data_IF_419619171595
#
_entry.id   IF_419619171595
#
_cell.length_a   1.000
_cell.length_b   1.000
_cell.length_c   1.000
_cell.angle_alpha   90.00
_cell.angle_beta   90.00
_cell.angle_gamma   90.00
#
_symmetry.space_group_name_H-M   'P 1'
#
loop_
_entity.id
_entity.type
_entity.pdbx_description
1 polymer ?
#
# COMPACT_ATOMS: atom_id res chain seq x y z
N UNK A 1 -33.64 -9.14 -26.15
CA UNK A 1 -32.99 -10.71 -25.53
C UNK A 1 -31.71 -9.61 -24.78
N UNK A 2 -32.50 -9.72 -22.58
CA UNK A 2 -30.70 -9.33 -22.18
C UNK A 2 -30.37 -10.44 -22.50
N UNK A 3 -29.06 -10.58 -23.20
CA UNK A 3 -27.86 -12.07 -23.12
C UNK A 3 -27.56 -12.15 -21.45
N UNK A 4 -27.31 -13.39 -21.10
CA UNK A 4 -27.47 -13.38 -19.63
C UNK A 4 -25.84 -13.07 -19.62
N UNK A 5 -25.77 -12.10 -18.61
CA UNK A 5 -24.03 -11.52 -18.39
C UNK A 5 -22.94 -12.39 -18.36
N UNK A 6 -23.42 -14.07 -17.63
CA UNK A 6 -22.80 -15.44 -17.61
C UNK A 6 -22.05 -15.66 -19.16
N UNK A 7 -23.57 -15.81 -20.10
CA UNK A 7 -23.23 -16.39 -21.24
C UNK A 7 -21.86 -15.48 -21.77
N UNK A 8 -22.14 -13.99 -21.68
CA UNK A 8 -21.33 -13.15 -22.35
C UNK A 8 -20.05 -13.48 -22.05
N UNK A 9 -19.74 -13.82 -20.73
CA UNK A 9 -18.37 -14.30 -20.22
C UNK A 9 -17.67 -15.23 -20.33
N UNK A 10 -18.86 -16.33 -20.68
CA UNK A 10 -17.76 -17.81 -21.28
C UNK A 10 -17.01 -17.74 -22.16
N UNK A 11 -16.61 -16.50 -23.52
CA UNK A 11 -15.33 -17.19 -24.00
C UNK A 11 -13.84 -16.59 -23.86
N UNK A 12 -13.99 -15.74 -22.33
CA UNK A 12 -13.13 -14.87 -21.48
C UNK A 12 -12.62 -15.64 -20.22
N UNK A 13 -13.23 -16.28 -20.10
CA UNK A 13 -13.24 -17.16 -18.50
C UNK A 13 -11.85 -17.76 -18.77
N UNK A 14 -12.01 -18.55 -19.44
CA UNK A 14 -10.19 -19.20 -19.53
C UNK A 14 -9.24 -18.21 -19.46
N UNK A 15 -9.16 -17.05 -19.73
CA UNK A 15 -8.09 -15.68 -19.54
C UNK A 15 -8.12 -15.37 -18.32
N UNK A 16 -9.06 -15.23 -17.63
CA UNK A 16 -9.51 -15.16 -16.66
C UNK A 16 -8.70 -15.67 -14.89
N UNK A 17 -7.58 -15.09 -15.03
CA UNK A 17 -6.72 -15.09 -13.31
C UNK A 17 -7.33 -14.85 -12.09
N UNK A 18 -7.49 -15.95 -11.31
CA UNK A 18 -7.15 -15.35 -9.40
C UNK A 18 -5.92 -15.15 -9.01
N UNK A 19 -5.51 -14.28 -8.62
CA UNK A 19 -4.36 -13.64 -8.29
C UNK A 19 -4.04 -14.21 -7.06
N UNK A 20 -3.16 -14.96 -6.53
CA UNK A 20 -2.20 -16.04 -6.04
C UNK A 20 -1.22 -14.94 -4.77
N UNK A 21 -0.68 -15.94 -3.75
CA UNK A 21 0.05 -14.61 -2.96
C UNK A 21 1.73 -14.09 -3.19
N UNK A 22 2.02 -14.82 -4.66
CA UNK A 22 3.22 -14.30 -4.99
C UNK A 22 3.02 -13.57 -6.46
N UNK A 23 1.43 -13.17 -6.74
CA UNK A 23 1.01 -12.71 -8.15
C UNK A 23 1.68 -11.04 -7.63
N UNK A 24 1.86 -10.22 -8.45
CA UNK A 24 1.76 -8.87 -8.35
C UNK A 24 0.53 -7.52 -8.75
N UNK A 25 -0.22 -7.42 -8.32
CA UNK A 25 -1.58 -6.64 -8.85
C UNK A 25 -0.77 -5.19 -9.16
N UNK A 26 -0.98 -5.00 -10.08
CA UNK A 26 -0.78 -3.03 -10.07
C UNK A 26 -1.87 -2.60 -10.35
N UNK A 27 -2.38 -2.14 -9.58
CA UNK A 27 -3.79 -1.10 -9.40
C UNK A 27 -3.54 -0.14 -9.08
N UNK A 28 -2.20 0.77 -8.88
CA UNK A 28 -1.89 2.15 -8.07
C UNK A 28 -1.36 2.97 -9.07
N UNK A 29 -1.05 2.21 -10.56
CA UNK A 29 -0.40 3.47 -11.56
C UNK A 29 -0.33 2.38 -13.09
N UNK A 30 -0.93 3.35 -14.28
CA UNK A 30 -0.39 2.83 -15.73
C UNK A 30 1.33 2.14 -15.28
N UNK A 31 1.45 1.19 -16.20
CA UNK A 31 2.85 0.42 -16.93
C UNK A 31 3.22 1.72 -18.27
N UNK A 32 2.64 2.64 -18.36
CA UNK A 32 2.96 3.15 -19.25
C UNK A 32 3.15 4.81 -19.40
N UNK A 33 2.31 4.79 -18.45
CA UNK A 33 1.86 6.77 -17.79
C UNK A 33 1.63 6.56 -16.30
N UNK A 34 1.83 7.85 -15.67
CA UNK A 34 0.93 8.34 -14.44
C UNK A 34 -0.50 8.41 -14.16
N UNK A 35 -0.92 7.69 -15.35
CA UNK A 35 -2.60 7.29 -14.64
C UNK A 35 -2.74 6.53 -13.57
N UNK A 36 -3.42 6.83 -12.75
CA UNK A 36 -4.37 6.57 -11.64
C UNK A 36 -5.74 6.29 -11.68
N UNK A 37 -5.96 5.42 -10.55
CA UNK A 37 -7.35 5.45 -9.89
C UNK A 37 -8.04 7.06 -10.34
N UNK A 38 -7.16 7.81 -9.68
CA UNK A 38 -7.24 9.45 -9.39
C UNK A 38 -7.58 9.50 -11.09
N UNK A 39 -6.93 9.33 -11.89
CA UNK A 39 -7.03 10.21 -13.04
C UNK A 39 -8.51 9.67 -13.70
N UNK A 40 -8.88 10.69 -14.73
CA UNK A 40 -10.52 11.37 -15.04
C UNK A 40 -10.71 10.03 -16.21
N UNK A 41 -9.60 9.18 -16.52
CA UNK A 41 -10.04 8.16 -17.25
C UNK A 41 -9.87 6.55 -16.03
N UNK A 42 -9.22 6.80 -15.00
CA UNK A 42 -9.22 5.47 -14.07
C UNK A 42 -8.06 4.55 -14.69
N UNK A 43 -7.98 3.75 -13.86
CA UNK A 43 -6.65 2.76 -14.03
C UNK A 43 -7.73 1.09 -14.22
N UNK A 44 -7.09 0.80 -15.95
CA UNK A 44 -7.77 -0.92 -15.96
C UNK A 44 -7.08 -2.24 -15.81
N UNK A 45 -6.86 -2.64 -14.89
CA UNK A 45 -6.14 -3.83 -14.33
C UNK A 45 -6.47 -4.90 -14.94
N UNK A 46 -5.55 -5.67 -15.89
CA UNK A 46 -5.90 -6.89 -16.59
C UNK A 46 -6.19 -8.21 -15.89
N UNK A 47 -7.11 -8.41 -15.89
CA UNK A 47 -7.55 -9.95 -14.96
C UNK A 47 -6.97 -10.88 -16.04
N UNK A 48 -5.77 -11.47 -16.51
CA UNK A 48 -5.27 -12.30 -16.94
C UNK A 48 -3.22 -12.10 -16.31
N UNK A 49 -3.11 -11.07 -16.46
CA UNK A 49 -1.65 -10.24 -16.21
C UNK A 49 -1.35 -9.60 -14.63
N UNK A 50 -2.82 -8.80 -14.03
CA UNK A 50 -2.77 -8.01 -13.51
C UNK A 50 -1.49 -6.67 -13.46
N UNK A 51 -1.42 -6.59 -14.86
CA UNK A 51 -1.14 -5.18 -15.06
C UNK A 51 -2.23 -3.76 -14.90
N UNK A 52 -1.67 -2.88 -14.78
CA UNK A 52 -2.49 -1.51 -14.47
C UNK A 52 -2.47 -1.00 -16.08
N UNK A 53 -3.17 -0.03 -16.50
CA UNK A 53 -3.34 0.57 -17.75
C UNK A 53 -4.12 1.73 -17.75
N UNK A 54 -3.59 2.84 -18.50
CA UNK A 54 -4.50 3.97 -18.15
C UNK A 54 -5.53 3.87 -19.33
N UNK A 55 -6.51 4.91 -19.52
CA UNK A 55 -7.61 4.68 -20.86
C UNK A 55 -7.07 4.63 -22.13
N UNK A 56 -6.12 5.29 -22.31
CA UNK A 56 -5.17 5.45 -23.77
C UNK A 56 -4.24 4.59 -24.06
N UNK A 57 -3.80 3.66 -23.22
CA UNK A 57 -3.08 2.55 -23.32
C UNK A 57 -3.39 0.99 -23.06
N UNK A 58 -5.16 0.98 -22.35
CA UNK A 58 -5.93 -0.31 -22.25
C UNK A 58 -5.96 -1.10 -23.86
N UNK A 59 -6.38 0.32 -24.56
CA UNK A 59 -6.28 -0.59 -25.97
C UNK A 59 -5.32 -1.10 -26.54
N UNK A 60 -4.12 -0.69 -26.52
CA UNK A 60 -3.11 -1.20 -27.13
C UNK A 60 -2.56 -2.65 -26.33
N UNK A 61 -2.95 -2.55 -25.41
CA UNK A 61 -3.10 -3.71 -24.43
C UNK A 61 -3.13 -4.75 -25.09
N UNK A 62 -4.79 -4.83 -25.37
CA UNK A 62 -5.91 -5.49 -25.87
C UNK A 62 -5.80 -5.90 -27.49
N UNK A 63 -5.32 -4.96 -28.33
CA UNK A 63 -5.02 -5.17 -29.74
C UNK A 63 -3.40 -6.07 -29.88
N UNK A 64 -3.18 -5.66 -28.46
CA UNK A 64 -1.34 -6.99 -28.57
C UNK A 64 -1.13 -8.19 -28.18
N UNK A 65 -2.23 -8.22 -26.91
CA UNK A 65 -1.99 -9.25 -26.48
C UNK A 65 -3.67 -10.25 -26.61
N UNK A 66 -4.29 -9.91 -27.24
CA UNK A 66 -5.67 -10.31 -27.45
C UNK A 66 -6.13 -10.21 -25.94
N UNK A 67 -5.88 -9.47 -25.19
CA UNK A 67 -6.55 -10.01 -23.67
C UNK A 67 -8.28 -9.10 -23.74
N UNK A 68 -8.84 -9.45 -23.24
CA UNK A 68 -10.59 -8.83 -23.15
C UNK A 68 -10.97 -8.49 -22.22
N UNK A 69 -10.65 -8.72 -20.76
CA UNK A 69 -11.44 -8.34 -19.90
C UNK A 69 -10.31 -7.71 -18.74
N UNK A 70 -10.59 -6.69 -18.27
CA UNK A 70 -10.23 -5.99 -17.27
C UNK A 70 -11.21 -5.47 -16.01
N UNK A 71 -10.33 -5.30 -15.27
CA UNK A 71 -11.15 -4.46 -13.81
C UNK A 71 -11.00 -3.09 -13.95
N UNK A 72 -11.68 -1.95 -14.36
CA UNK A 72 -11.62 -0.48 -14.21
C UNK A 72 -11.85 0.11 -13.27
N UNK A 73 -11.22 0.75 -12.36
CA UNK A 73 -10.91 0.64 -11.22
C UNK A 73 -11.32 2.78 -11.50
N UNK A 74 -11.66 3.37 -10.39
CA UNK A 74 -11.90 4.83 -10.31
C UNK A 74 -11.91 5.51 -9.00
N UNK A 75 -11.38 6.41 -9.03
CA UNK A 75 -11.38 7.20 -7.48
C UNK A 75 -11.87 8.59 -7.90
N UNK A 76 -12.91 8.76 -7.17
CA UNK A 76 -13.59 10.58 -6.99
C UNK A 76 -13.25 10.64 -6.08
N UNK A 77 -12.52 11.76 -5.86
CA UNK A 77 -12.50 12.80 -4.42
C UNK A 77 -13.72 14.20 -4.87
N UNK A 78 -14.13 14.26 -3.63
CA UNK A 78 -15.57 15.07 -3.42
C UNK A 78 -15.34 15.48 -2.52
N UNK A 79 -15.61 17.12 -2.40
CA UNK A 79 -15.12 17.98 -1.39
C UNK A 79 -16.22 18.16 -0.32
N UNK A 80 -16.26 18.00 1.22
CA UNK A 80 -17.16 18.14 1.91
C UNK A 80 -17.97 19.50 1.50
N UNK A 81 -19.17 19.93 1.11
CA UNK A 81 -19.88 20.88 1.43
C UNK A 81 -19.79 21.42 2.86
N UNK A 82 -19.11 22.68 3.26
CA UNK A 82 -19.29 23.17 4.89
C UNK A 82 -20.23 24.05 4.66
N UNK A 83 -21.19 23.45 4.76
CA UNK A 83 -22.49 24.54 4.46
C UNK A 83 -23.96 24.55 5.21
N UNK A 84 -24.27 24.60 6.27
CA UNK A 84 -25.52 25.22 6.80
C UNK A 84 -26.41 24.15 7.24
N UNK A 85 -26.99 24.12 8.53
CA UNK A 85 -27.76 23.50 9.73
C UNK A 85 -29.09 23.35 8.22
N UNK A 86 -29.54 22.30 8.56
CA UNK A 86 -31.27 22.56 7.63
C UNK A 86 -31.46 20.62 7.55
N UNK A 87 -32.18 20.05 8.03
CA UNK A 87 -33.10 18.49 7.92
C UNK A 87 -32.89 18.07 6.80
N UNK A 88 -32.45 17.38 6.10
CA UNK A 88 -32.92 16.01 5.14
C UNK A 88 -32.36 14.63 4.96
N UNK A 89 -32.95 13.72 5.57
CA UNK A 89 -33.36 12.51 4.73
C UNK A 89 -31.98 11.89 4.98
N UNK A 90 -31.56 10.80 5.60
CA UNK A 90 -30.62 10.17 5.38
C UNK A 90 -30.61 9.15 3.89
N UNK A 91 -29.48 9.73 2.86
CA UNK A 91 -29.98 8.89 1.93
C UNK A 91 -28.80 8.01 1.47
N UNK A 92 -29.98 6.86 1.49
CA UNK A 92 -29.55 5.11 1.83
C UNK A 92 -27.93 5.09 1.40
N UNK A 93 -27.26 4.43 2.18
CA UNK A 93 -25.97 4.30 1.28
C UNK A 93 -26.35 2.92 0.74
N UNK A 94 -25.84 3.10 -0.43
CA UNK A 94 -25.44 1.92 -1.78
C UNK A 94 -24.56 1.00 -0.71
N UNK A 95 -24.42 0.07 -1.14
CA UNK A 95 -23.43 -1.14 -0.58
C UNK A 95 -22.05 -0.89 -0.87
N UNK A 96 -21.62 0.10 -0.11
CA UNK A 96 -20.09 0.76 -0.95
C UNK A 96 -19.12 -0.47 -0.10
N UNK A 97 -18.24 -1.59 -1.62
CA UNK A 97 -17.74 -2.16 -1.37
C UNK A 97 -16.22 -0.77 -0.83
N UNK A 98 -16.22 -1.65 0.43
CA UNK A 98 -14.57 -0.52 0.61
C UNK A 98 -13.82 -1.50 -0.34
N UNK A 99 -13.33 -0.41 -1.34
CA UNK A 99 -12.17 -0.91 -2.23
C UNK A 99 -11.29 -0.01 -1.58
N UNK A 100 -10.23 -0.76 -0.23
CA UNK A 100 -9.25 -0.40 -0.17
C UNK A 100 -8.10 0.12 -1.39
N UNK A 101 -8.70 1.02 -1.47
CA UNK A 101 -7.75 1.23 -3.20
C UNK A 101 -6.49 2.60 -1.83
N UNK A 102 -5.37 1.80 -2.01
CA UNK A 102 -4.69 2.54 -0.98
C UNK A 102 -4.40 4.16 -1.27
N UNK A 103 -4.49 4.62 0.09
CA UNK A 103 -4.53 5.75 0.14
C UNK A 103 -3.28 6.79 -0.10
N UNK A 104 -3.21 7.79 -0.77
CA UNK A 104 -1.33 8.44 -1.07
C UNK A 104 -1.69 9.13 0.34
N UNK A 105 -0.53 9.23 1.44
CA UNK A 105 -0.98 9.54 2.59
C UNK A 105 -0.71 11.20 2.48
N UNK A 106 -0.41 11.77 1.64
CA UNK A 106 -1.00 13.46 1.50
C UNK A 106 -2.06 14.38 1.28
N UNK A 107 -2.87 13.70 1.90
CA UNK A 107 -4.19 14.59 1.75
C UNK A 107 -5.06 14.66 3.21
N UNK A 108 -4.83 15.65 3.89
CA UNK A 108 -5.54 15.64 4.80
C UNK A 108 -7.11 15.48 5.43
N UNK A 109 -7.22 14.35 6.17
CA UNK A 109 -8.26 13.40 5.45
C UNK A 109 -9.79 14.04 6.04
N UNK A 110 -9.49 15.50 6.67
CA UNK A 110 -10.92 16.10 7.25
C UNK A 110 -12.00 16.41 6.19
N UNK A 111 -11.78 17.39 4.78
CA UNK A 111 -12.60 17.66 4.05
C UNK A 111 -12.88 17.17 3.46
N UNK A 112 -12.42 15.97 2.47
CA UNK A 112 -12.47 15.15 1.42
C UNK A 112 -13.77 13.85 1.42
N UNK A 113 -14.24 13.33 0.63
CA UNK A 113 -14.95 12.41 0.44
C UNK A 113 -14.37 11.61 -0.57
N UNK A 114 -13.56 10.45 -0.73
CA UNK A 114 -12.97 9.67 -1.55
C UNK A 114 -14.65 8.99 -2.01
N UNK A 115 -15.00 8.44 -3.35
CA UNK A 115 -15.59 7.34 -3.38
C UNK A 115 -15.39 6.57 -4.31
N UNK A 116 -14.70 5.17 -4.29
CA UNK A 116 -14.28 4.47 -5.23
C UNK A 116 -15.20 3.70 -5.46
N UNK A 117 -15.01 3.33 -7.29
CA UNK A 117 -15.86 2.77 -7.80
C UNK A 117 -14.96 1.49 -8.96
N UNK A 118 -15.41 0.66 -9.06
CA UNK A 118 -15.23 -0.83 -9.37
C UNK A 118 -15.94 -1.60 -10.81
N UNK A 119 -15.60 -1.53 -11.61
CA UNK A 119 -16.37 -2.15 -12.88
C UNK A 119 -15.56 -3.43 -13.28
N UNK A 120 -16.39 -4.22 -13.85
CA UNK A 120 -15.76 -5.09 -15.28
C UNK A 120 -15.97 -4.92 -16.59
N UNK A 121 -14.60 -4.64 -17.21
CA UNK A 121 -14.89 -4.04 -18.53
C UNK A 121 -14.14 -4.69 -19.87
N UNK A 122 -15.11 -5.47 -20.48
CA UNK A 122 -15.42 -6.72 -21.72
C UNK A 122 -14.56 -5.51 -23.05
N UNK A 123 -13.38 -6.20 -23.35
CA UNK A 123 -13.24 -5.83 -24.79
C UNK A 123 -13.70 -6.59 -25.99
N UNK A 124 -13.90 -6.20 -27.15
CA UNK A 124 -13.80 -4.46 -28.11
C UNK A 124 -15.06 -4.34 -27.92
N UNK A 125 -16.21 -4.22 -27.20
CA UNK A 125 -17.60 -3.49 -27.03
C UNK A 125 -17.37 -2.35 -26.00
N UNK A 126 -16.34 -2.31 -25.26
CA UNK A 126 -16.32 -1.50 -24.08
C UNK A 126 -17.28 -2.02 -22.45
N UNK A 127 -18.03 -3.60 -22.57
CA UNK A 127 -19.25 -3.36 -21.96
C UNK A 127 -18.90 -3.64 -20.41
N UNK A 128 -19.56 -2.72 -19.50
CA UNK A 128 -19.13 -2.31 -18.18
C UNK A 128 -20.33 -2.66 -17.35
N UNK A 129 -19.84 -3.74 -16.76
CA UNK A 129 -20.38 -5.00 -15.48
C UNK A 129 -19.99 -4.00 -14.52
N UNK A 130 -21.28 -3.31 -13.06
CA UNK A 130 -20.80 -2.70 -12.40
C UNK A 130 -20.53 -3.66 -11.12
N UNK A 131 -19.68 -3.67 -9.69
CA UNK A 131 -19.55 -4.28 -9.07
C UNK A 131 -19.67 -3.71 -8.01
N UNK A 132 -20.41 -4.41 -7.11
CA UNK A 132 -21.03 -5.57 -6.90
C UNK A 132 -21.80 -6.88 -7.21
N UNK A 133 -21.75 -7.21 -8.84
CA UNK A 133 -23.53 -8.01 -8.97
C UNK A 133 -22.82 -9.38 -8.60
N UNK A 134 -23.44 -9.58 -7.49
CA UNK A 134 -22.89 -10.72 -6.81
C UNK A 134 -24.19 -11.98 -7.45
N UNK A 135 -25.11 -12.05 -7.99
CA UNK A 135 -26.45 -12.64 -8.96
C UNK A 135 -26.55 -13.09 -9.87
N UNK A 136 -25.53 -11.96 -11.09
CA UNK A 136 -25.10 -12.75 -12.06
C UNK A 136 -23.39 -12.89 -12.65
N UNK A 137 -22.55 -13.05 -12.00
CA UNK A 137 -21.28 -13.11 -12.19
C UNK A 137 -20.89 -14.68 -12.16
N UNK A 138 -20.24 -15.23 -12.85
CA UNK A 138 -20.29 -16.51 -12.68
C UNK A 138 -18.87 -16.36 -11.51
N UNK A 139 -19.18 -17.44 -10.59
CA UNK A 139 -18.08 -17.53 -8.93
C UNK A 139 -17.34 -17.45 -9.53
N UNK A 140 -16.13 -17.94 -10.27
CA UNK A 140 -14.66 -17.71 -10.87
C UNK A 140 -14.43 -16.34 -10.78
N UNK A 141 -15.14 -15.42 -11.63
CA UNK A 141 -14.94 -14.06 -11.63
C UNK A 141 -15.07 -13.18 -11.21
N UNK A 142 -16.41 -13.83 -9.83
CA UNK A 142 -16.41 -13.20 -8.68
C UNK A 142 -14.94 -13.16 -7.86
N UNK A 143 -14.78 -14.47 -7.79
CA UNK A 143 -13.53 -14.48 -6.56
C UNK A 143 -12.35 -13.61 -8.03
N UNK A 144 -11.94 -13.84 -8.67
CA UNK A 144 -10.92 -13.22 -9.18
C UNK A 144 -11.00 -11.80 -9.00
N UNK A 145 -12.21 -11.03 -9.30
CA UNK A 145 -12.29 -9.87 -8.79
C UNK A 145 -11.94 -9.22 -7.40
N UNK A 146 -13.06 -10.05 -6.27
CA UNK A 146 -12.38 -10.03 -4.78
C UNK A 146 -11.07 -9.52 -4.67
N UNK A 147 -10.30 -10.81 -5.56
CA UNK A 147 -8.93 -11.13 -4.92
C UNK A 147 -7.83 -10.02 -5.63
N UNK A 148 -8.13 -9.76 -6.53
CA UNK A 148 -8.07 -8.05 -7.01
C UNK A 148 -8.17 -7.04 -6.53
N UNK A 149 -9.62 -7.23 -5.71
CA UNK A 149 -9.59 -5.76 -5.22
C UNK A 149 -8.62 -5.74 -3.94
N UNK A 150 -8.62 -7.51 -3.23
CA UNK A 150 -8.18 -7.51 -1.70
C UNK A 150 -6.37 -7.43 -1.68
N UNK A 151 -6.05 -7.61 -3.47
CA UNK A 151 -4.38 -7.88 -3.21
C UNK A 151 -3.69 -6.58 -2.80
N UNK A 152 -2.27 -7.19 -2.50
CA UNK A 152 -1.88 -5.88 -2.32
C UNK A 152 -0.92 -4.98 -2.84
N UNK A 153 -0.56 -3.91 -2.99
CA UNK A 153 0.02 -2.79 -3.89
C UNK A 153 1.59 -3.50 -4.04
N UNK A 154 2.03 -3.75 -4.92
CA UNK A 154 3.68 -3.81 -5.26
C UNK A 154 4.61 -2.99 -5.09
N UNK A 155 4.19 -1.61 -4.75
CA UNK A 155 4.85 -0.44 -4.95
C UNK A 155 4.98 -0.20 -3.20
N UNK A 156 4.31 -0.75 -2.37
CA UNK A 156 4.11 -0.39 -0.84
C UNK A 156 5.62 -1.20 -0.57
N UNK A 157 6.27 -0.72 -0.24
CA UNK A 157 7.52 -1.03 0.51
C UNK A 157 6.96 -2.19 1.67
N UNK A 158 7.35 -3.07 1.76
CA UNK A 158 7.28 -3.91 2.74
C UNK A 158 7.11 -3.89 4.39
N UNK A 159 5.81 -2.95 4.22
CA UNK A 159 5.36 -2.49 5.64
C UNK A 159 5.19 -3.64 6.56
N UNK A 160 6.77 -3.80 7.43
CA UNK A 160 6.63 -4.79 8.13
C UNK A 160 5.24 -5.07 9.19
N UNK A 161 4.32 -5.82 8.90
CA UNK A 161 3.12 -5.65 9.79
C UNK A 161 3.21 -4.93 10.90
N UNK A 162 2.54 -3.66 10.58
CA UNK A 162 2.54 -2.99 11.52
C UNK A 162 1.41 -2.94 12.89
N UNK A 163 1.75 -4.22 13.92
CA UNK A 163 1.41 -3.87 15.03
C UNK A 163 1.68 -2.25 15.48
N UNK A 164 0.32 -1.79 15.21
CA UNK A 164 0.64 -0.39 16.48
C UNK A 164 0.17 -1.04 17.64
N UNK A 165 0.96 -1.59 18.37
CA UNK A 165 1.04 -1.43 19.50
C UNK A 165 1.41 0.46 19.93
N UNK A 166 0.44 1.11 20.24
CA UNK A 166 0.42 2.64 21.05
C UNK A 166 1.95 2.63 21.34
N UNK A 167 2.81 3.32 21.15
CA UNK A 167 4.28 3.83 21.61
C UNK A 167 4.23 4.16 23.28
N UNK A 168 4.19 3.65 24.00
CA UNK A 168 4.22 4.22 25.48
C UNK A 168 5.18 4.76 25.54
N UNK A 169 5.56 5.93 25.76
CA UNK A 169 6.47 6.55 26.87
C UNK A 169 7.61 5.60 27.67
N UNK A 170 8.72 6.42 27.31
CA UNK A 170 9.57 5.33 28.37
C UNK A 170 9.75 5.72 30.19
N UNK A 171 9.91 4.16 30.57
CA UNK A 171 10.04 4.45 31.67
C UNK A 171 11.80 5.63 32.29
N UNK A 172 12.69 5.17 30.80
CA UNK A 172 13.79 5.74 31.17
C UNK A 172 13.72 7.60 30.38
N UNK A 173 12.86 8.05 30.13
CA UNK A 173 12.90 8.95 28.99
C UNK A 173 13.55 10.24 29.80
N UNK A 174 12.50 10.44 30.94
CA UNK A 174 12.82 11.74 31.74
C UNK A 174 14.22 11.37 32.69
N UNK A 175 14.57 10.14 32.78
CA UNK A 175 15.93 10.35 33.79
C UNK A 175 17.51 9.91 32.66
N UNK A 176 16.75 9.90 32.17
CA UNK A 176 18.46 9.05 30.94
C UNK A 176 19.26 10.33 30.81
N UNK A 177 20.43 9.76 31.65
CA UNK A 177 21.45 10.18 31.31
C UNK A 177 22.48 10.22 30.55
N UNK A 178 22.68 11.49 29.26
CA UNK A 178 23.72 11.60 28.32
C UNK A 178 24.91 11.70 28.80
N UNK A 179 25.85 11.36 28.03
CA UNK A 179 27.21 11.32 28.57
C UNK A 179 28.07 12.26 27.58
N UNK A 180 28.91 13.16 28.17
CA UNK A 180 29.45 14.33 27.65
C UNK A 180 31.38 13.85 27.50
N UNK A 181 31.02 12.89 26.59
CA UNK A 181 32.26 12.12 25.95
C UNK A 181 32.74 12.84 24.34
N UNK A 182 32.67 13.49 24.30
CA UNK A 182 32.96 14.97 22.81
C UNK A 182 32.25 13.67 21.92
N UNK A 183 31.80 12.96 21.58
CA UNK A 183 31.21 11.70 20.56
C UNK A 183 30.31 13.62 19.62
N UNK A 184 30.83 13.43 18.34
CA UNK A 184 29.86 13.81 17.56
C UNK A 184 29.48 13.10 16.60
N UNK A 185 28.01 12.97 15.74
CA UNK A 185 27.33 12.21 15.03
C UNK A 185 27.27 13.27 13.73
N UNK A 186 27.52 12.42 12.55
CA UNK A 186 27.60 12.98 11.51
C UNK A 186 26.35 12.94 10.71
N UNK A 187 25.29 14.00 9.32
CA UNK A 187 24.06 13.44 9.45
C UNK A 187 24.37 12.50 8.58
N UNK A 188 25.17 11.85 7.86
CA UNK A 188 25.21 10.62 6.74
C UNK A 188 26.96 9.80 7.30
N UNK A 189 26.85 8.35 6.22
CA UNK A 189 28.02 7.80 6.30
C UNK A 189 28.43 7.06 7.59
N UNK A 190 27.21 6.59 8.57
CA UNK A 190 27.35 6.03 9.58
C UNK A 190 28.04 4.08 9.08
N UNK A 191 28.76 3.90 10.30
CA UNK A 191 29.16 2.87 10.04
C UNK A 191 29.27 1.74 11.41
N UNK A 192 28.50 0.66 11.90
CA UNK A 192 28.78 0.21 13.20
C UNK A 192 30.13 -0.03 13.28
N UNK A 193 30.61 0.50 14.83
CA UNK A 193 31.45 0.64 15.42
C UNK A 193 32.57 -0.96 15.67
N UNK A 194 31.84 -2.19 15.51
CA UNK A 194 32.17 -3.17 15.96
C UNK A 194 32.54 -3.83 14.60
N UNK A 195 31.96 -3.54 13.82
CA UNK A 195 32.06 -4.53 12.34
C UNK A 195 31.80 -3.35 10.89
N UNK A 196 31.58 -3.88 9.63
CA UNK A 196 31.55 -3.33 8.58
C UNK A 196 30.30 -2.77 8.16
N UNK A 197 29.24 -3.32 8.87
CA UNK A 197 28.03 -2.91 8.60
C UNK A 197 27.11 -1.48 8.38
N UNK A 198 26.66 -1.02 7.26
CA UNK A 198 26.26 0.76 7.12
C UNK A 198 24.48 0.48 7.54
N UNK A 199 23.95 -0.28 7.39
CA UNK A 199 22.51 -0.31 7.30
C UNK A 199 22.02 -1.35 8.35
N UNK A 200 20.78 -1.02 9.01
CA UNK A 200 20.13 -1.23 10.49
C UNK A 200 20.94 -0.91 11.82
N UNK A 201 21.60 -0.07 11.63
CA UNK A 201 22.41 0.79 12.82
C UNK A 201 21.44 1.26 13.99
N UNK A 202 21.68 1.36 14.73
CA UNK A 202 21.17 2.07 16.29
C UNK A 202 22.11 2.89 16.62
N UNK A 203 21.76 4.18 17.25
CA UNK A 203 22.49 5.05 17.92
C UNK A 203 21.92 5.30 19.34
N UNK A 204 22.70 4.54 20.52
CA UNK A 204 22.40 4.91 21.70
C UNK A 204 22.56 6.20 21.92
N UNK A 205 21.61 6.97 22.80
CA UNK A 205 21.14 7.99 23.72
C UNK A 205 22.71 8.20 24.34
N UNK A 206 22.45 7.72 25.13
CA UNK A 206 23.60 7.75 26.07
C UNK A 206 25.00 8.21 26.09
N UNK A 207 25.89 7.31 25.01
CA UNK A 207 27.00 7.48 24.89
C UNK A 207 27.31 8.04 23.80
N UNK A 208 26.16 7.97 22.93
CA UNK A 208 26.39 8.06 21.17
C UNK A 208 26.80 7.02 20.87
N UNK A 209 27.28 5.72 20.64
CA UNK A 209 27.57 4.21 20.20
C UNK A 209 27.13 4.42 19.00
N UNK A 210 27.05 4.01 17.66
CA UNK A 210 26.68 3.72 16.89
C UNK A 210 26.95 1.70 16.33
N UNK A 211 25.87 0.88 16.48
CA UNK A 211 26.25 -0.23 16.81
C UNK A 211 25.02 -0.75 16.04
N UNK A 212 25.00 -1.93 14.83
CA UNK A 212 24.07 -2.76 14.08
C UNK A 212 22.98 -3.49 15.01
N UNK A 213 22.06 -3.63 14.66
CA UNK A 213 20.84 -4.63 15.22
C UNK A 213 21.09 -5.67 15.20
N UNK A 214 19.86 -6.16 15.69
CA UNK A 214 19.83 -7.67 15.86
C UNK A 214 20.04 -8.40 14.33
N UNK A 215 20.24 -10.27 14.18
CA UNK A 215 19.93 -10.69 13.42
C UNK A 215 18.55 -11.72 12.88
N UNK A 216 18.02 -11.65 12.01
CA UNK A 216 16.71 -12.14 11.19
C UNK A 216 17.11 -13.50 10.87
N UNK A 217 15.66 -14.46 11.10
CA UNK A 217 16.37 -15.76 10.98
C UNK A 217 15.89 -15.87 9.21
N UNK A 218 15.52 -14.89 8.19
CA UNK A 218 15.45 -15.24 6.89
C UNK A 218 16.91 -14.54 6.45
N UNK A 219 17.87 -14.00 7.48
CA UNK A 219 19.27 -14.09 6.95
C UNK A 219 19.60 -12.68 6.41
N UNK A 220 18.26 -11.54 7.13
CA UNK A 220 18.77 -10.09 6.73
C UNK A 220 18.75 -9.98 7.93
N UNK A 221 19.47 -8.38 8.43
CA UNK A 221 19.42 -7.63 9.89
C UNK A 221 21.05 -7.53 9.98
N UNK A 222 21.31 -7.42 11.10
CA UNK A 222 22.41 -6.83 11.49
C UNK A 222 23.39 -8.10 12.86
N UNK A 223 24.37 -7.94 12.87
CA UNK A 223 25.28 -8.49 14.44
C UNK A 223 24.81 -8.61 15.38
N UNK A 224 23.81 -7.73 16.09
CA UNK A 224 23.55 -7.73 17.12
C UNK A 224 24.20 -6.62 18.52
N UNK A 225 25.31 -6.24 17.19
CA UNK A 225 26.07 -5.60 18.77
C UNK A 225 25.32 -4.02 19.38
N UNK A 226 24.28 -3.86 18.97
CA UNK A 226 23.70 -2.95 19.91
C UNK A 226 22.96 -3.69 20.87
N UNK A 227 22.11 -4.68 21.17
CA UNK A 227 22.34 -5.44 22.13
C UNK A 227 23.15 -5.84 23.00
N UNK A 228 24.13 -6.11 22.63
CA UNK A 228 25.57 -6.67 22.96
C UNK A 228 25.62 -5.48 24.02
N UNK A 229 26.31 -4.38 23.15
CA UNK A 229 26.24 -3.31 24.13
C UNK A 229 25.48 -2.66 25.05
N UNK A 230 24.46 -2.86 25.04
CA UNK A 230 23.20 -3.03 26.31
C UNK A 230 23.33 -3.85 27.20
N UNK A 231 23.77 -5.01 26.95
CA UNK A 231 24.30 -6.04 27.97
C UNK A 231 25.79 -5.34 28.80
N UNK A 232 26.21 -5.13 28.05
CA UNK A 232 27.51 -4.85 28.29
C UNK A 232 27.21 -3.21 29.76
N UNK A 233 26.67 -2.28 28.95
CA UNK A 233 26.73 -0.96 29.76
C UNK A 233 25.34 -0.52 30.39
N UNK A 234 24.54 -1.54 29.67
CA UNK A 234 22.99 -1.32 30.53
C UNK A 234 22.02 0.74 30.31
N UNK A 235 22.48 1.13 29.21
CA UNK A 235 21.93 1.93 28.31
C UNK A 235 20.85 1.63 27.35
N UNK A 236 20.01 2.36 28.11
CA UNK A 236 18.51 1.46 28.11
C UNK A 236 17.86 2.15 26.36
N UNK A 237 18.46 3.21 25.77
CA UNK A 237 17.04 3.91 24.70
C UNK A 237 18.32 3.90 23.51
N UNK A 238 18.21 3.60 22.36
CA UNK A 238 18.54 3.66 21.02
C UNK A 238 17.74 4.16 20.02
N UNK A 239 18.23 4.62 19.57
CA UNK A 239 17.45 5.21 18.05
C UNK A 239 18.11 5.00 16.77
N UNK A 240 16.98 4.46 15.96
CA UNK A 240 17.21 3.55 14.77
C UNK A 240 17.97 5.39 13.57
N UNK A 241 18.96 4.98 13.13
CA UNK A 241 19.53 6.32 12.20
C UNK A 241 19.12 5.71 10.62
N UNK A 242 18.46 6.82 10.21
CA UNK A 242 17.95 6.86 8.65
C UNK A 242 15.79 6.95 9.24
N UNK A 243 15.76 7.03 10.46
CA UNK A 243 14.50 7.31 10.54
C UNK A 243 13.92 8.41 11.12
N UNK A 244 15.03 9.24 11.45
CA UNK A 244 14.77 10.70 12.35
C UNK A 244 14.42 11.79 11.08
N UNK A 245 12.74 12.29 11.70
CA UNK A 245 12.90 13.48 10.60
C UNK A 245 12.50 14.44 11.77
N UNK A 246 11.38 15.56 11.41
CA UNK A 246 11.55 16.69 12.08
C UNK A 246 10.32 16.32 13.23
N UNK A 247 9.22 15.25 12.56
CA UNK A 247 7.87 14.87 13.60
C UNK A 247 7.77 13.46 13.88
N UNK A 248 9.28 13.04 14.14
CA UNK A 248 9.71 12.09 15.34
C UNK A 248 10.92 11.21 14.18
N UNK A 249 10.99 9.88 15.22
CA UNK A 249 11.93 8.70 14.97
C UNK A 249 12.02 7.40 15.42
N UNK A 250 11.96 6.56 15.38
CA UNK A 250 11.65 5.03 15.55
C UNK A 250 13.10 4.52 15.39
#
# INVERSE_FOLDING_TARGET
MAADIGELLVPYMPTIRVPRSGDRVYKSECAFSFDSPESEGGLYVCMSTFLGFGREHVERHYRKTGQCVYMHLKRTIKEKATGASGGGIPKKKSPRIVLELEKNENINNEDYECEDEAKLVIFPDHYEIPLPNIEELPALVTIACDAALAARSPYRRQDSDSWEEELKDSKHENNLQQLDNGVRIPPSGWRCAWCDLRENLWLNLTDGSILCGKWFFDGSGGNGHALEHYRETRYPLAVKLGTITPDGAG
#
